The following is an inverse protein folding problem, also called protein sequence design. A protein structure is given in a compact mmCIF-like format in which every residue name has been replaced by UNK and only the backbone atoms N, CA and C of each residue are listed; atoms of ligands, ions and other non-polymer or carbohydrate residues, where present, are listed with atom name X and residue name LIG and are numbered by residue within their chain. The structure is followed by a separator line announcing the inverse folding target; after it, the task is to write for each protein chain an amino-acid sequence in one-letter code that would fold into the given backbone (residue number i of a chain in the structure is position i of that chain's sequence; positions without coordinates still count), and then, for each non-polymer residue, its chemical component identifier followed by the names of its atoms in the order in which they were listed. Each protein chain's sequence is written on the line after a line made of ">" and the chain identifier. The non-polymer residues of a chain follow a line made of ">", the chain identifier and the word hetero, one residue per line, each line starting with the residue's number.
data_IF_738805109622
#
_entry.id   IF_738805109622
#
_cell.length_a   1.000
_cell.length_b   1.000
_cell.length_c   1.000
_cell.angle_alpha   90.00
_cell.angle_beta   90.00
_cell.angle_gamma   90.00
#
_symmetry.space_group_name_H-M   'P 1'
#
loop_
_entity.id
_entity.type
_entity.pdbx_description
1 polymer ?
#
# COMPACT_ATOMS: atom_id res chain seq x y z
N UNK A 1 4.66 7.17 15.22
CA UNK A 1 3.38 8.05 14.64
C UNK A 1 2.53 7.55 14.36
N UNK A 2 1.58 7.08 15.27
CA UNK A 2 -0.08 6.80 14.90
C UNK A 2 -0.42 7.29 13.60
N UNK A 3 -0.38 8.73 13.23
CA UNK A 3 -0.89 9.30 12.01
C UNK A 3 -0.44 8.60 10.72
N UNK A 4 0.48 8.60 11.10
CA UNK A 4 1.20 7.07 9.59
C UNK A 4 0.00 6.03 8.86
N UNK A 5 -0.05 5.23 10.17
CA UNK A 5 -1.44 4.42 9.55
C UNK A 5 -2.67 4.71 9.47
N UNK A 6 -3.32 5.74 9.61
CA UNK A 6 -4.75 6.47 9.55
C UNK A 6 -4.42 6.68 8.52
N UNK A 7 -3.23 7.92 7.87
CA UNK A 7 -3.44 8.11 6.34
C UNK A 7 -2.97 7.19 5.45
N UNK A 8 -2.32 6.13 5.81
CA UNK A 8 -1.92 4.54 5.25
C UNK A 8 -3.66 4.17 4.84
N UNK A 9 -4.73 3.87 5.70
CA UNK A 9 -5.21 3.66 5.47
C UNK A 9 -7.13 4.34 4.59
N UNK A 10 -6.62 5.82 4.70
CA UNK A 10 -7.58 6.80 3.97
C UNK A 10 -6.95 7.37 3.05
N UNK A 11 -5.85 7.51 2.58
CA UNK A 11 -5.02 8.02 1.29
C UNK A 11 -4.17 6.96 0.49
N UNK A 12 -4.07 5.86 1.31
CA UNK A 12 -3.60 5.01 0.56
C UNK A 12 -1.56 5.27 0.64
N UNK A 13 -0.82 4.46 0.15
CA UNK A 13 0.78 4.37 0.13
C UNK A 13 1.03 4.15 -1.31
N UNK A 14 1.52 4.95 -1.75
CA UNK A 14 2.68 5.33 -3.23
C UNK A 14 3.39 4.10 -3.04
N UNK A 15 3.48 3.39 -4.00
CA UNK A 15 4.32 2.48 -4.49
C UNK A 15 4.91 2.20 -5.98
N UNK A 16 6.20 1.75 -6.64
CA UNK A 16 6.46 1.67 -7.76
C UNK A 16 6.40 0.30 -8.07
N UNK A 17 5.14 0.30 -8.68
CA UNK A 17 4.85 -0.90 -9.54
C UNK A 17 5.63 -1.62 -10.98
N UNK A 18 6.59 -0.79 -11.74
CA UNK A 18 7.32 -1.46 -12.29
C UNK A 18 8.04 -2.19 -12.18
N UNK A 19 8.39 -2.78 -11.10
CA UNK A 19 8.79 -4.17 -11.07
C UNK A 19 7.63 -5.09 -10.82
N UNK A 20 6.49 -5.07 -10.69
CA UNK A 20 5.16 -5.89 -11.09
C UNK A 20 5.04 -6.30 -12.55
N UNK A 21 5.38 -7.53 -13.04
CA UNK A 21 4.48 -8.24 -14.19
C UNK A 21 3.02 -7.48 -14.51
N UNK A 22 2.76 -7.08 -15.65
CA UNK A 22 1.78 -6.31 -15.49
C UNK A 22 1.09 -4.67 -15.48
N UNK A 23 2.33 -4.07 -14.74
CA UNK A 23 2.27 -2.50 -14.14
C UNK A 23 3.52 -1.82 -14.86
N UNK A 24 3.87 -2.74 -15.78
CA UNK A 24 5.40 -1.75 -16.13
C UNK A 24 4.83 -0.69 -17.08
N UNK A 25 3.34 -0.46 -17.37
CA UNK A 25 3.33 0.91 -18.56
C UNK A 25 2.31 1.60 -17.41
N UNK A 26 2.21 1.82 -16.30
CA UNK A 26 1.63 2.46 -15.52
C UNK A 26 2.87 3.51 -14.50
N UNK A 27 2.73 4.48 -14.78
CA UNK A 27 3.37 5.52 -14.37
C UNK A 27 3.26 5.36 -12.76
N UNK A 28 4.68 5.58 -12.03
CA UNK A 28 4.60 5.12 -10.67
C UNK A 28 3.99 5.70 -9.58
N UNK A 29 3.46 7.16 -9.99
CA UNK A 29 2.61 8.09 -8.68
C UNK A 29 0.95 7.52 -9.26
N UNK A 30 0.91 6.84 -9.98
CA UNK A 30 -0.66 6.40 -10.50
C UNK A 30 -1.53 5.01 -9.39
N UNK A 31 -0.54 4.79 -8.84
CA UNK A 31 -0.55 2.95 -8.07
C UNK A 31 -0.79 3.20 -6.48
N UNK A 32 -1.79 3.06 -5.57
CA UNK A 32 -1.83 2.88 -4.45
C UNK A 32 -1.94 1.61 -3.69
N UNK A 33 -1.35 1.54 -2.52
CA UNK A 33 -1.37 0.49 -1.85
C UNK A 33 -2.78 0.69 -0.61
N UNK A 34 -3.85 0.05 -0.72
CA UNK A 34 -4.42 0.08 0.64
C UNK A 34 -4.08 -1.22 1.33
N UNK A 35 -3.84 -1.03 2.25
CA UNK A 35 -3.84 -1.93 3.72
C UNK A 35 -5.50 -1.94 4.12
N UNK A 36 -5.57 -3.61 4.55
CA UNK A 36 -6.93 -4.54 4.72
C UNK A 36 -6.41 -4.78 6.67
N UNK A 37 -6.95 -3.92 7.22
CA UNK A 37 -6.68 -3.34 8.67
C UNK A 37 -7.47 -5.03 9.53
N UNK A 38 -8.56 -5.89 8.96
CA UNK A 38 -9.27 -7.05 9.16
C UNK A 38 -7.91 -7.74 8.55
N UNK A 39 -6.87 -8.16 8.16
CA UNK A 39 -5.96 -9.22 7.61
C UNK A 39 -4.64 -8.70 8.72
N UNK A 40 -4.64 -7.89 9.63
CA UNK A 40 -3.29 -7.87 10.70
C UNK A 40 -3.20 -8.76 11.22
N UNK A 41 -1.61 -9.10 10.92
CA UNK A 41 -1.34 -10.39 11.84
C UNK A 41 0.32 -10.31 11.97
N UNK A 42 0.63 -10.88 13.08
CA UNK A 42 1.92 -10.65 14.07
C UNK A 42 3.12 -11.47 13.30
N UNK A 43 4.05 -11.20 12.71
CA UNK A 43 5.24 -11.57 12.40
C UNK A 43 5.88 -12.93 13.19
N UNK A 44 5.60 -13.71 13.60
CA UNK A 44 6.55 -14.61 14.92
C UNK A 44 7.80 -14.94 14.71
N UNK A 45 8.14 -14.80 13.65
CA UNK A 45 9.95 -15.09 13.24
C UNK A 45 10.32 -13.87 13.30
N UNK A 46 10.37 -12.91 13.50
CA UNK A 46 11.06 -11.23 13.55
C UNK A 46 10.87 -10.91 15.09
N UNK A 47 12.25 -10.40 15.36
CA UNK A 47 12.77 -9.94 16.95
C UNK A 47 11.89 -9.05 17.30
N UNK A 48 11.47 -9.67 18.45
CA UNK A 48 10.65 -9.02 19.28
C UNK A 48 10.59 -7.25 19.53
N UNK A 49 11.84 -6.83 19.14
CA UNK A 49 12.56 -5.02 19.54
C UNK A 49 11.88 -4.43 18.53
N UNK A 50 11.18 -5.21 17.33
CA UNK A 50 10.59 -4.26 16.68
C UNK A 50 8.87 -5.15 16.19
N UNK A 51 8.28 -4.32 16.92
CA UNK A 51 6.48 -5.20 16.75
C UNK A 51 5.93 -4.89 15.64
N UNK A 52 6.85 -5.83 14.34
CA UNK A 52 6.05 -5.71 13.11
C UNK A 52 4.62 -6.60 13.01
N UNK A 53 4.02 -6.09 11.83
CA UNK A 53 3.00 -6.63 11.65
C UNK A 53 2.75 -6.65 10.18
N UNK A 54 2.17 -7.76 9.50
CA UNK A 54 2.15 -7.66 8.24
C UNK A 54 -0.01 -7.69 7.67
N UNK A 55 0.21 -6.81 6.33
CA UNK A 55 -1.53 -6.67 6.32
C UNK A 55 -1.37 -7.24 4.60
N UNK A 56 -2.98 -7.44 4.72
CA UNK A 56 -3.07 -7.77 2.93
C UNK A 56 -2.95 -6.11 2.83
N UNK A 57 -2.59 -6.02 1.05
CA UNK A 57 -3.37 -4.29 0.51
C UNK A 57 -3.67 -4.84 -1.12
N UNK A 58 -4.78 -3.73 -1.02
CA UNK A 58 -5.36 -4.11 -2.53
C UNK A 58 -4.40 -2.95 -3.26
N UNK A 59 -4.95 -3.21 -4.75
CA UNK A 59 -3.99 -2.18 -5.35
C UNK A 59 -5.19 -1.06 -6.50
N UNK A 60 -4.86 0.26 -6.03
CA UNK A 60 -6.17 0.89 -6.42
C UNK A 60 -5.28 2.21 -7.68
N UNK A 61 -6.06 2.58 -8.71
CA UNK A 61 -5.58 3.93 -9.32
C UNK A 61 -5.42 4.87 -8.44
N UNK A 62 -4.45 6.03 -8.47
CA UNK A 62 -4.49 7.26 -8.12
C UNK A 62 -5.89 8.24 -8.67
N UNK A 63 -6.97 8.75 -7.89
CA UNK A 63 -7.71 9.64 -8.65
C UNK A 63 -7.97 10.55 -9.53
N UNK A 64 -6.57 11.18 -9.61
CA UNK A 64 -5.96 12.17 -10.57
C UNK A 64 -5.79 11.43 -12.12
N UNK A 65 -5.64 10.16 -12.04
CA UNK A 65 -5.36 9.13 -13.47
C UNK A 65 -6.99 9.44 -14.42
N UNK A 66 -7.64 9.45 -13.85
CA UNK A 66 -9.66 9.27 -14.29
C UNK A 66 -9.81 11.00 -15.17
N UNK A 67 -8.94 11.32 -15.70
CA UNK A 67 -9.35 12.53 -16.89
C UNK A 67 -9.61 12.03 -17.89
N UNK A 68 -10.62 11.92 -18.66
CA UNK A 68 -10.93 11.33 -20.05
C UNK A 68 -10.63 12.89 -20.65
N UNK A 69 -10.03 12.98 -21.33
CA UNK A 69 -9.73 14.11 -22.81
C UNK A 69 -10.66 13.41 -23.89
#
# INVERSE_FOLDING_TARGET
>A
MPTEFRRAFDEGISFDASAIAGYSDIVQSNLLLRPDPSTLSSVPWLPIHGRMVRMYCSIHLSRWSAIPS
#
